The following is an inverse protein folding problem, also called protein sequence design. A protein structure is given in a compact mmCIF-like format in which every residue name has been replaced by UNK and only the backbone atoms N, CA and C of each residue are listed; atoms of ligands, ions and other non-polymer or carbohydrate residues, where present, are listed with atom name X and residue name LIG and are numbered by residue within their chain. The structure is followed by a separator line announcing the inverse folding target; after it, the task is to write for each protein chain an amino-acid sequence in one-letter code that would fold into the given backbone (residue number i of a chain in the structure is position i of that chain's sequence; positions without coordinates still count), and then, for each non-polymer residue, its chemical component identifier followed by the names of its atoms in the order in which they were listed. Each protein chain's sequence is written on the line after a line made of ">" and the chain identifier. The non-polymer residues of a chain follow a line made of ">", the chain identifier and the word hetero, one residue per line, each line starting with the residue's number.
data_IF_419289172937
#
_entry.id   IF_419289172937
#
_cell.length_a   1.000
_cell.length_b   1.000
_cell.length_c   1.000
_cell.angle_alpha   90.00
_cell.angle_beta   90.00
_cell.angle_gamma   90.00
#
_symmetry.space_group_name_H-M   'P 1'
#
loop_
_entity.id
_entity.type
_entity.pdbx_description
1 polymer ?
#
# COMPACT_ATOMS: atom_id res chain seq x y z
N UNK A 1 -15.83 -13.83 -28.58
CA UNK A 1 -15.07 -13.69 -27.55
C UNK A 1 -16.01 -14.40 -26.27
N UNK A 2 -14.98 -15.25 -25.47
CA UNK A 2 -15.55 -16.16 -24.49
C UNK A 2 -16.10 -15.31 -23.03
N UNK A 3 -17.55 -15.29 -22.88
CA UNK A 3 -18.24 -14.90 -21.93
C UNK A 3 -18.67 -16.03 -20.77
N UNK A 4 -18.84 -15.12 -19.58
CA UNK A 4 -18.96 -15.99 -18.39
C UNK A 4 -19.94 -15.21 -17.40
N UNK A 5 -20.27 -16.27 -16.69
CA UNK A 5 -21.54 -15.42 -15.56
C UNK A 5 -20.25 -14.52 -14.63
N UNK A 6 -20.81 -13.43 -14.14
CA UNK A 6 -20.12 -12.92 -12.91
C UNK A 6 -20.19 -13.75 -11.70
N UNK A 7 -18.29 -13.51 -10.76
CA UNK A 7 -18.47 -14.54 -10.02
C UNK A 7 -18.98 -14.62 -8.71
N UNK A 8 -19.70 -13.09 -8.89
CA UNK A 8 -20.65 -12.87 -7.39
C UNK A 8 -21.56 -14.00 -7.25
N UNK A 9 -21.81 -14.33 -5.89
CA UNK A 9 -23.11 -15.90 -6.20
C UNK A 9 -24.62 -15.23 -6.27
N UNK A 10 -25.11 -15.44 -6.99
CA UNK A 10 -26.46 -15.28 -7.57
C UNK A 10 -26.27 -14.18 -8.59
N UNK A 11 -25.65 -13.88 -8.99
CA UNK A 11 -25.54 -12.84 -10.59
C UNK A 11 -25.50 -13.88 -11.88
N UNK A 12 -25.81 -13.21 -12.42
CA UNK A 12 -25.94 -13.81 -13.84
C UNK A 12 -25.73 -13.22 -14.84
N UNK A 13 -24.90 -11.67 -14.61
CA UNK A 13 -24.23 -10.71 -15.61
C UNK A 13 -23.31 -11.42 -16.24
N UNK A 14 -23.37 -11.47 -17.52
CA UNK A 14 -22.31 -12.67 -18.84
C UNK A 14 -21.36 -10.93 -18.56
N UNK A 15 -19.96 -11.66 -18.65
CA UNK A 15 -18.92 -10.32 -18.58
C UNK A 15 -17.99 -11.39 -19.11
N UNK A 16 -16.72 -10.88 -19.58
CA UNK A 16 -15.69 -11.06 -20.31
C UNK A 16 -15.03 -12.15 -20.01
N UNK A 17 -14.05 -13.18 -20.04
CA UNK A 17 -13.47 -14.35 -19.69
C UNK A 17 -12.45 -13.85 -18.73
N UNK A 18 -11.63 -12.50 -19.53
CA UNK A 18 -10.97 -11.73 -18.57
C UNK A 18 -11.18 -11.13 -17.18
N UNK A 19 -12.65 -11.18 -16.86
CA UNK A 19 -13.11 -10.21 -15.91
C UNK A 19 -13.79 -11.08 -14.83
N UNK A 20 -13.71 -10.73 -13.75
CA UNK A 20 -14.26 -11.82 -12.47
C UNK A 20 -15.16 -11.72 -12.22
N UNK A 21 -15.63 -9.63 -11.99
CA UNK A 21 -16.87 -9.20 -11.53
C UNK A 21 -17.45 -8.15 -12.34
N UNK A 22 -18.83 -8.30 -12.47
CA UNK A 22 -19.34 -7.07 -13.30
C UNK A 22 -18.83 -5.66 -12.85
N UNK A 23 -19.06 -4.68 -13.48
CA UNK A 23 -18.90 -3.40 -12.50
C UNK A 23 -19.54 -3.05 -11.64
N UNK A 24 -20.93 -3.28 -11.07
CA UNK A 24 -21.39 -3.38 -9.96
C UNK A 24 -20.56 -4.44 -8.87
N UNK A 25 -20.70 -5.42 -8.95
CA UNK A 25 -19.55 -6.01 -7.76
C UNK A 25 -18.27 -5.92 -7.74
N UNK A 26 -17.64 -5.57 -9.10
CA UNK A 26 -16.24 -4.89 -8.94
C UNK A 26 -16.13 -3.54 -7.36
N UNK A 27 -17.32 -2.73 -7.70
CA UNK A 27 -17.51 -1.45 -6.99
C UNK A 27 -18.15 -2.12 -5.61
N UNK A 28 -18.58 -2.96 -5.18
CA UNK A 28 -18.77 -3.74 -4.18
C UNK A 28 -17.47 -4.34 -3.75
N UNK A 29 -17.21 -5.17 -4.10
CA UNK A 29 -15.62 -5.38 -3.55
C UNK A 29 -14.43 -4.31 -3.53
N UNK A 30 -14.36 -3.58 -4.08
CA UNK A 30 -13.55 -2.21 -3.95
C UNK A 30 -14.02 -1.93 -2.85
N UNK A 31 -15.43 -1.53 -2.31
CA UNK A 31 -15.87 -0.61 -1.44
C UNK A 31 -15.74 -1.46 -0.23
N UNK A 32 -15.45 -2.61 0.12
CA UNK A 32 -15.97 -4.30 1.04
C UNK A 32 -14.21 -3.81 1.80
N UNK A 33 -13.37 -3.68 0.53
CA UNK A 33 -12.00 -3.68 0.43
C UNK A 33 -11.46 -2.57 1.83
N UNK A 34 -11.55 -1.62 0.85
CA UNK A 34 -11.75 0.16 1.57
C UNK A 34 -12.26 0.08 3.08
N UNK A 35 -13.69 -0.44 3.57
CA UNK A 35 -14.20 -0.80 4.71
C UNK A 35 -13.08 -1.51 5.57
N UNK A 36 -12.88 -2.75 5.09
CA UNK A 36 -12.22 -3.65 6.06
C UNK A 36 -10.96 -2.80 6.12
N UNK A 37 -10.32 -2.08 5.37
CA UNK A 37 -8.61 -1.26 5.82
C UNK A 37 -8.93 -0.32 6.66
N UNK A 38 -10.33 0.10 6.51
CA UNK A 38 -10.59 1.42 7.36
C UNK A 38 -10.55 1.28 8.86
N UNK A 39 -11.15 -0.68 8.66
CA UNK A 39 -11.85 -1.17 10.27
C UNK A 39 -10.67 -1.69 11.14
N UNK A 40 -9.77 -2.18 10.24
CA UNK A 40 -8.71 -2.69 10.67
C UNK A 40 -7.04 -2.08 10.86
N UNK A 41 -7.02 -0.82 10.26
CA UNK A 41 -5.56 -0.11 10.25
C UNK A 41 -5.76 0.97 11.49
N UNK A 42 -5.44 0.67 12.55
CA UNK A 42 -5.73 1.82 13.68
C UNK A 42 -5.36 3.15 12.75
N UNK A 43 -3.49 3.08 11.62
CA UNK A 43 -3.16 4.34 11.44
C UNK A 43 -4.05 4.46 9.84
N UNK A 44 -4.90 4.25 9.24
CA UNK A 44 -6.01 4.51 8.07
C UNK A 44 -6.11 5.98 8.08
N UNK A 45 -6.82 6.63 9.53
CA UNK A 45 -6.64 8.08 9.44
C UNK A 45 -5.36 9.19 8.94
N UNK A 46 -4.24 8.84 9.69
CA UNK A 46 -2.97 9.28 9.77
C UNK A 46 -2.66 9.15 7.97
N UNK A 47 -2.43 7.68 7.18
CA UNK A 47 -1.97 8.00 6.14
C UNK A 47 -3.37 8.31 5.33
N UNK A 48 -4.48 8.84 5.41
CA UNK A 48 -5.36 9.52 5.42
C UNK A 48 -4.87 11.56 5.13
N UNK A 49 -4.50 11.73 5.88
CA UNK A 49 -3.92 12.82 7.02
C UNK A 49 -3.63 13.89 5.31
N UNK A 50 -3.56 15.27 5.59
CA UNK A 50 -2.93 16.38 4.27
C UNK A 50 -1.70 16.60 4.77
N UNK A 51 -1.00 15.89 5.61
CA UNK A 51 0.04 16.42 6.41
C UNK A 51 0.95 15.20 5.95
N UNK A 52 0.15 14.18 6.03
CA UNK A 52 1.38 12.69 5.64
C UNK A 52 1.24 12.69 3.91
N UNK A 53 0.16 13.15 3.30
CA UNK A 53 0.17 13.33 1.71
C UNK A 53 1.39 14.42 1.34
N UNK A 54 1.40 15.83 1.99
CA UNK A 54 2.18 17.04 1.77
C UNK A 54 3.36 16.35 1.83
N UNK A 55 3.95 15.88 3.05
CA UNK A 55 5.39 14.92 3.47
C UNK A 55 5.61 13.63 2.56
N UNK A 56 5.02 13.13 2.49
CA UNK A 56 5.06 11.86 1.22
C UNK A 56 5.20 12.48 0.28
N UNK A 57 4.74 13.46 -0.52
CA UNK A 57 5.04 14.09 -1.98
C UNK A 57 6.34 14.21 -1.97
N UNK A 58 6.31 15.58 -0.85
CA UNK A 58 8.02 15.95 -0.90
C UNK A 58 9.01 15.03 -0.60
N UNK A 59 8.66 14.04 0.20
CA UNK A 59 9.77 13.54 0.01
C UNK A 59 10.44 12.32 -1.37
N UNK A 60 9.45 11.77 -1.83
CA UNK A 60 9.12 11.30 -3.24
C UNK A 60 9.69 12.41 -3.92
N UNK A 61 9.35 13.32 -4.51
CA UNK A 61 9.93 14.71 -5.26
C UNK A 61 11.85 14.46 -5.26
N UNK A 62 12.11 14.49 -4.10
CA UNK A 62 13.63 14.20 -3.62
C UNK A 62 14.40 13.46 -3.73
N UNK A 63 13.62 12.19 -3.46
CA UNK A 63 14.14 10.81 -3.38
C UNK A 63 12.89 9.79 -4.57
N UNK A 64 13.73 10.05 -5.60
CA UNK A 64 12.93 9.52 -6.60
C UNK A 64 13.18 7.89 -7.16
N UNK A 65 14.30 7.34 -6.36
CA UNK A 65 15.25 5.99 -6.39
C UNK A 65 15.24 5.53 -5.00
N UNK A 66 14.47 3.83 -5.36
CA UNK A 66 14.65 3.23 -4.03
C UNK A 66 15.55 2.85 -3.46
N UNK A 67 15.88 3.84 -2.57
CA UNK A 67 17.08 4.10 -0.98
C UNK A 67 17.66 2.47 -1.19
N UNK A 68 16.95 1.45 -0.87
CA UNK A 68 17.25 -0.17 -0.58
C UNK A 68 18.04 -0.35 -1.82
N UNK A 69 17.46 0.01 -3.21
CA UNK A 69 18.15 -0.42 -3.98
C UNK A 69 19.60 0.35 -4.27
N UNK A 70 19.56 1.63 -4.25
CA UNK A 70 20.88 2.76 -4.20
C UNK A 70 22.08 2.20 -3.26
N UNK A 71 21.50 1.23 -1.99
CA UNK A 71 22.27 1.32 -0.96
C UNK A 71 23.03 -0.16 -1.38
N UNK A 72 22.49 -0.93 -2.16
CA UNK A 72 23.02 -2.43 -2.93
C UNK A 72 23.10 -2.14 -4.75
N UNK A 73 23.91 -0.88 -4.50
CA UNK A 73 24.48 -0.42 -6.20
C UNK A 73 23.22 -0.81 -7.33
N UNK A 74 21.74 -0.95 -7.07
CA UNK A 74 21.46 -0.83 -8.41
C UNK A 74 20.30 0.06 -8.36
N UNK A 75 19.77 0.72 -9.62
CA UNK A 75 18.99 1.80 -9.83
C UNK A 75 18.02 1.49 -9.88
N UNK A 76 16.82 1.81 -9.26
CA UNK A 76 15.24 0.89 -9.55
C UNK A 76 14.39 2.55 -9.14
N UNK A 77 13.18 2.86 -9.82
CA UNK A 77 12.27 4.03 -9.78
C UNK A 77 11.73 3.66 -8.39
N UNK A 78 11.38 4.73 -7.20
CA UNK A 78 10.65 4.28 -6.19
C UNK A 78 9.24 4.21 -6.74
N UNK A 79 8.34 3.54 -5.76
CA UNK A 79 7.17 4.04 -6.31
C UNK A 79 6.08 4.23 -5.24
N UNK A 80 6.66 4.23 -3.64
CA UNK A 80 6.00 4.44 -2.52
C UNK A 80 7.15 5.01 -1.58
N UNK A 81 6.79 6.11 -0.77
CA UNK A 81 7.65 6.07 0.53
C UNK A 81 6.75 5.52 1.77
N UNK A 82 7.66 4.61 2.78
CA UNK A 82 7.68 3.74 3.66
C UNK A 82 8.53 4.32 5.01
N UNK A 83 7.93 4.38 6.58
CA UNK A 83 8.51 4.57 7.41
C UNK A 83 9.93 3.14 7.94
N UNK A 84 10.70 4.18 7.99
CA UNK A 84 11.99 3.13 8.42
C UNK A 84 11.91 2.69 9.31
N UNK A 85 11.59 2.96 10.89
CA UNK A 85 10.38 2.69 11.84
C UNK A 85 9.48 3.05 12.02
N UNK A 86 8.51 1.40 11.97
CA UNK A 86 7.13 1.46 11.49
C UNK A 86 6.35 2.64 12.54
N UNK A 87 5.22 3.24 11.49
CA UNK A 87 4.46 3.91 12.39
C UNK A 87 4.02 3.80 13.71
N UNK A 88 3.43 2.11 14.19
CA UNK A 88 3.03 1.71 15.41
C UNK A 88 4.36 1.84 16.02
N UNK A 89 5.31 1.98 15.93
CA UNK A 89 6.29 2.08 17.01
C UNK A 89 6.88 3.58 16.94
N UNK A 90 6.40 4.51 16.23
CA UNK A 90 6.96 6.04 15.86
C UNK A 90 5.98 6.83 17.58
N UNK A 91 6.90 7.73 17.82
CA UNK A 91 6.96 8.80 18.51
C UNK A 91 6.44 10.06 17.82
N UNK A 92 5.71 10.94 18.40
CA UNK A 92 4.89 11.85 17.04
C UNK A 92 5.62 12.81 16.67
N UNK A 93 6.64 12.95 16.64
CA UNK A 93 7.44 13.56 15.82
C UNK A 93 9.05 12.67 14.55
N UNK A 94 8.52 11.91 14.73
CA UNK A 94 8.90 10.62 13.74
C UNK A 94 8.00 9.80 12.80
N UNK A 95 6.48 10.58 12.98
CA UNK A 95 5.43 10.22 11.97
C UNK A 95 5.80 10.65 10.70
N UNK A 96 6.49 12.06 10.81
CA UNK A 96 6.23 12.69 9.52
C UNK A 96 7.74 13.67 9.14
N UNK A 97 9.02 12.90 10.14
CA UNK A 97 10.62 13.30 10.44
C UNK A 97 10.71 12.21 8.40
N UNK A 98 11.96 12.99 7.98
CA UNK A 98 12.16 12.62 6.75
C UNK A 98 13.45 11.72 7.16
N UNK A 99 14.35 11.52 8.21
CA UNK A 99 14.56 10.73 8.42
C UNK A 99 14.30 9.37 9.19
N UNK A 100 13.14 9.51 9.04
CA UNK A 100 12.27 8.69 9.34
C UNK A 100 11.42 7.98 7.87
N UNK A 101 11.28 8.10 6.84
CA UNK A 101 11.39 7.61 5.53
C UNK A 101 11.90 7.28 4.61
N UNK A 102 11.65 6.76 3.56
CA UNK A 102 12.50 5.51 3.08
C UNK A 102 11.49 5.87 1.59
N UNK A 103 12.28 6.23 0.25
CA UNK A 103 11.63 5.69 -1.08
C UNK A 103 11.41 4.36 -1.72
N UNK A 104 11.00 3.57 -1.69
CA UNK A 104 11.11 2.35 -2.11
C UNK A 104 9.93 1.80 -3.37
N UNK A 105 10.83 0.55 -4.00
CA UNK A 105 10.66 -0.11 -5.18
C UNK A 105 9.22 -1.11 -4.55
N UNK A 106 8.43 -1.76 -5.32
CA UNK A 106 7.84 -2.40 -4.83
C UNK A 106 8.28 -3.65 -4.23
N UNK A 107 9.40 -4.13 -4.96
CA UNK A 107 9.86 -5.56 -4.36
C UNK A 107 10.45 -5.44 -3.25
N UNK A 108 11.23 -4.23 -2.89
CA UNK A 108 11.57 -3.59 -1.98
C UNK A 108 11.07 -3.48 -0.17
N UNK A 109 9.40 -2.86 -0.39
CA UNK A 109 8.71 -2.77 0.18
C UNK A 109 8.04 -4.08 0.39
N UNK A 110 7.61 -5.06 -0.06
CA UNK A 110 7.05 -5.99 0.11
C UNK A 110 7.84 -6.98 1.03
N UNK A 111 9.21 -6.68 0.66
CA UNK A 111 10.62 -7.27 1.27
C UNK A 111 10.34 -6.89 3.01
N UNK A 112 10.44 -5.65 2.84
CA UNK A 112 10.25 -4.84 4.11
C UNK A 112 8.70 -5.18 5.32
N UNK A 113 7.69 -5.17 4.61
CA UNK A 113 6.73 -5.46 5.08
C UNK A 113 6.66 -7.06 5.87
N UNK A 114 7.52 -8.42 5.03
CA UNK A 114 6.98 -9.51 5.50
C UNK A 114 8.14 -9.45 6.36
N UNK A 115 9.23 -8.94 6.30
CA UNK A 115 10.12 -9.18 7.68
C UNK A 115 9.40 -8.57 9.25
N UNK A 116 8.84 -7.39 8.82
CA UNK A 116 7.87 -6.58 9.54
C UNK A 116 7.21 -7.35 10.38
N UNK A 117 6.05 -8.07 9.68
CA UNK A 117 5.55 -9.37 10.15
C UNK A 117 5.66 -10.61 11.35
N UNK A 118 7.41 -10.71 10.73
CA UNK A 118 7.56 -11.82 11.55
C UNK A 118 8.20 -11.24 13.13
N UNK A 119 8.19 -10.22 12.73
CA UNK A 119 9.12 -9.25 14.31
C UNK A 119 8.29 -9.31 15.19
N UNK A 120 6.87 -9.08 14.43
CA UNK A 120 5.72 -8.65 15.71
C UNK A 120 4.95 -10.50 15.63
N UNK A 121 5.41 -11.59 15.28
CA UNK A 121 4.94 -12.21 15.70
C UNK A 121 6.08 -13.34 16.75
N UNK A 122 7.35 -12.88 16.93
CA UNK A 122 7.85 -13.36 17.96
C UNK A 122 8.41 -12.57 18.68
N UNK A 123 7.42 -11.76 19.37
CA UNK A 123 7.09 -10.88 20.31
C UNK A 123 5.85 -10.91 20.90
#
# INVERSE_FOLDING_TARGET
>A
MIMHECSHVGCTELIPFNVRYCEKHKKQKAHEVIQSHKRNDKFWGFYQSQQWRKTRNAYMDGHPWCEECLRNGRHKLATSVDHIKPLKLCDENEQLSFDNLQSLCPSCHNYKTRQEQKSYINK
#
